data_IF_116823405067
#
_entry.id   IF_116823405067
#
_cell.length_a   1.000
_cell.length_b   1.000
_cell.length_c   1.000
_cell.angle_alpha   90.00
_cell.angle_beta   90.00
_cell.angle_gamma   90.00
#
_symmetry.space_group_name_H-M   'P 1'
#
loop_
_entity.id
_entity.type
_entity.pdbx_description
1 polymer ?
#
# COMPACT_ATOMS: atom_id res chain seq x y z
N UNK A 1 9.35 -9.13 -18.03
CA UNK A 1 8.92 -7.87 -17.77
C UNK A 1 9.50 -7.72 -16.38
N UNK A 2 10.23 -6.53 -16.32
CA UNK A 2 11.14 -6.00 -15.02
C UNK A 2 10.69 -4.54 -15.04
N UNK A 3 10.28 -4.07 -13.97
CA UNK A 3 10.37 -2.34 -13.47
C UNK A 3 11.38 -1.68 -12.60
N UNK A 4 12.02 -0.67 -13.43
CA UNK A 4 13.38 -0.29 -12.36
C UNK A 4 12.43 1.03 -11.29
N UNK A 5 13.77 0.85 -9.88
CA UNK A 5 12.57 1.71 -9.11
C UNK A 5 12.44 3.35 -9.77
N UNK A 6 13.00 3.49 -10.45
CA UNK A 6 12.67 5.08 -11.10
C UNK A 6 11.33 4.82 -11.98
N UNK A 7 11.22 3.79 -12.45
CA UNK A 7 9.88 3.77 -13.53
C UNK A 7 8.68 3.61 -11.95
N UNK A 8 9.10 2.91 -11.09
CA UNK A 8 8.06 2.95 -10.18
C UNK A 8 7.62 4.34 -9.61
N UNK A 9 8.71 5.05 -9.02
CA UNK A 9 8.42 6.26 -8.69
C UNK A 9 7.71 7.27 -9.35
N UNK A 10 8.02 7.45 -10.71
CA UNK A 10 7.37 8.11 -11.75
C UNK A 10 5.91 7.62 -11.89
N UNK A 11 5.39 6.27 -11.22
CA UNK A 11 4.44 5.64 -11.84
C UNK A 11 3.49 5.96 -10.18
N UNK A 12 3.95 6.36 -9.28
CA UNK A 12 3.57 6.75 -8.40
C UNK A 12 3.39 8.22 -7.82
N UNK A 13 4.15 8.81 -8.74
CA UNK A 13 3.92 10.54 -9.09
C UNK A 13 2.81 10.50 -10.03
N UNK A 14 2.81 9.71 -11.30
CA UNK A 14 1.74 9.64 -12.43
C UNK A 14 0.03 9.22 -11.46
N UNK A 15 0.48 8.53 -10.95
CA UNK A 15 -1.01 7.87 -10.43
C UNK A 15 -1.35 9.25 -9.17
N UNK A 16 -0.55 10.02 -8.64
CA UNK A 16 -0.89 10.49 -7.36
C UNK A 16 -1.52 12.15 -7.96
N UNK A 17 -0.54 12.48 -9.14
CA UNK A 17 -1.25 13.04 -9.80
C UNK A 17 -2.82 13.06 -10.55
N UNK A 18 -3.04 11.96 -10.39
CA UNK A 18 -4.70 11.43 -11.36
C UNK A 18 -5.09 11.23 -10.24
N UNK A 19 -4.98 11.02 -8.95
CA UNK A 19 -5.86 10.90 -7.78
C UNK A 19 -5.51 11.29 -6.01
N UNK A 20 -4.90 11.93 -6.61
CA UNK A 20 -4.57 12.92 -5.25
C UNK A 20 -5.83 14.19 -5.78
N UNK A 21 -6.22 14.62 -6.43
CA UNK A 21 -7.30 15.96 -6.50
C UNK A 21 -8.78 15.47 -5.62
N UNK A 22 -8.97 14.00 -6.15
CA UNK A 22 -10.01 13.64 -4.99
C UNK A 22 -9.79 12.42 -4.10
N UNK A 23 -8.44 13.44 -3.12
CA UNK A 23 -8.21 13.06 -1.36
C UNK A 23 -7.72 11.29 -1.35
N UNK A 24 -6.69 10.69 -2.49
CA UNK A 24 -6.33 9.80 -2.68
C UNK A 24 -4.92 9.88 -2.18
N UNK A 25 -4.29 9.24 -1.50
CA UNK A 25 -2.80 9.11 -0.48
C UNK A 25 -2.21 8.13 -1.80
N UNK A 26 -1.28 8.09 -2.54
CA UNK A 26 -0.49 6.79 -3.31
C UNK A 26 0.92 6.76 -2.53
N UNK A 27 1.55 5.41 -2.30
CA UNK A 27 3.05 5.42 -1.51
C UNK A 27 2.89 4.13 -2.58
N UNK A 28 4.71 4.10 -2.85
CA UNK A 28 5.69 2.78 -3.21
C UNK A 28 5.91 2.25 -1.82
N UNK A 29 5.57 0.88 -2.15
CA UNK A 29 5.99 -0.18 -1.18
C UNK A 29 6.35 -1.78 -2.02
N UNK A 30 6.93 -2.42 -0.76
CA UNK A 30 7.41 -3.93 -1.75
C UNK A 30 8.52 -3.32 -1.42
N UNK A 31 9.34 -4.46 -2.22
CA UNK A 31 11.13 -4.70 -2.64
C UNK A 31 11.62 -3.39 -2.93
N UNK A 32 10.68 -1.94 -4.01
CA UNK A 32 11.44 -0.89 -4.44
C UNK A 32 11.25 -0.09 -3.09
N UNK A 33 10.74 -0.08 -2.16
CA UNK A 33 10.35 0.88 -0.98
C UNK A 33 11.88 0.02 0.16
N UNK A 34 11.78 -1.03 0.01
CA UNK A 34 13.27 -1.41 0.25
C UNK A 34 14.54 -1.00 -0.33
N UNK A 35 14.57 -0.19 -1.42
CA UNK A 35 15.62 0.14 -2.51
C UNK A 35 16.17 -0.92 -3.57
N UNK A 36 15.19 -1.88 -3.15
CA UNK A 36 15.74 -2.47 -4.73
C UNK A 36 15.88 -2.20 -6.01
N UNK A 37 16.91 -2.16 -6.59
CA UNK A 37 16.79 -1.01 -7.91
C UNK A 37 16.16 -1.57 -9.10
N UNK A 38 15.25 -2.65 -8.94
CA UNK A 38 14.75 -3.21 -10.43
C UNK A 38 13.94 -4.72 -9.62
N UNK A 39 12.81 -4.48 -10.15
CA UNK A 39 11.35 -5.50 -9.57
C UNK A 39 11.12 -6.37 -10.74
N UNK A 40 9.88 -7.30 -10.42
CA UNK A 40 9.51 -8.02 -11.23
C UNK A 40 7.77 -7.52 -11.97
N UNK A 41 7.54 -6.54 -10.70
CA UNK A 41 6.35 -5.72 -10.67
C UNK A 41 6.67 -4.19 -9.50
N UNK A 42 5.90 -3.25 -9.84
CA UNK A 42 6.07 -2.50 -8.94
C UNK A 42 4.69 -2.73 -8.15
N UNK A 43 4.90 -1.81 -6.42
CA UNK A 43 3.34 -2.04 -5.59
C UNK A 43 3.49 -0.90 -4.93
N UNK A 44 1.95 -0.21 -5.18
CA UNK A 44 1.52 0.77 -4.72
C UNK A 44 0.49 0.40 -3.65
N UNK A 45 0.43 1.33 -2.77
CA UNK A 45 -0.32 1.28 -1.47
C UNK A 45 -1.35 2.67 -1.82
N UNK A 46 -2.54 2.28 -1.44
CA UNK A 46 -3.34 3.49 -1.50
C UNK A 46 -4.45 3.98 -0.44
N UNK A 47 -4.77 5.10 -0.04
CA UNK A 47 -5.53 5.33 0.86
C UNK A 47 -6.09 6.58 0.42
N UNK A 48 -7.43 7.06 1.31
CA UNK A 48 -7.65 8.25 1.26
C UNK A 48 -8.04 9.10 2.79
N UNK A 49 -7.32 10.11 2.64
CA UNK A 49 -7.49 10.85 3.68
C UNK A 49 -9.19 11.25 4.12
N UNK A 50 -8.97 10.99 5.77
CA UNK A 50 -10.45 10.53 5.80
C UNK A 50 -11.22 12.61 6.01
N UNK A 51 -10.34 13.28 5.53
CA UNK A 51 -11.00 14.97 5.59
C UNK A 51 -12.43 15.59 4.62
N UNK A 52 -12.32 14.49 3.66
CA UNK A 52 -13.90 14.35 2.56
C UNK A 52 -14.70 13.35 3.03
N UNK A 53 -15.47 13.35 4.07
CA UNK A 53 -16.86 13.41 4.20
C UNK A 53 -17.16 13.51 5.86
N UNK A 54 -17.93 14.39 6.18
CA UNK A 54 -18.93 14.32 7.09
C UNK A 54 -19.99 12.73 7.12
N UNK A 55 -19.32 11.74 7.99
CA UNK A 55 -20.23 10.70 8.29
C UNK A 55 -19.46 10.14 9.51
N UNK A 56 -18.39 10.82 10.45
CA UNK A 56 -18.21 9.24 11.66
C UNK A 56 -19.24 9.03 12.46
N UNK A 57 -20.34 8.51 11.89
CA UNK A 57 -20.92 7.40 12.94
C UNK A 57 -20.15 6.49 12.78
N UNK A 58 -19.43 5.98 13.88
CA UNK A 58 -19.14 5.23 14.15
C UNK A 58 -20.06 3.98 14.01
N UNK A 59 -20.34 2.98 13.25
CA UNK A 59 -21.35 1.98 12.94
C UNK A 59 -20.58 0.60 13.25
N UNK A 60 -21.29 0.35 14.39
CA UNK A 60 -21.40 -1.88 14.87
C UNK A 60 -22.18 -2.36 13.33
N UNK A 61 -21.16 -2.56 12.80
CA UNK A 61 -20.60 -3.60 11.85
C UNK A 61 -19.64 -3.54 11.10
N UNK A 62 -18.77 -4.40 11.08
CA UNK A 62 -17.37 -3.97 10.06
C UNK A 62 -17.53 -4.92 8.53
N UNK A 63 -18.75 -5.60 8.33
CA UNK A 63 -18.48 -6.13 7.45
C UNK A 63 -19.72 -5.09 6.23
N UNK A 64 -19.69 -4.20 6.65
CA UNK A 64 -20.81 -3.00 5.68
C UNK A 64 -19.47 -1.76 5.50
N UNK A 65 -18.64 -1.37 6.34
CA UNK A 65 -17.79 -0.69 5.69
C UNK A 65 -16.71 -1.21 4.76
N UNK A 66 -16.26 -2.76 4.70
CA UNK A 66 -15.34 -3.30 4.03
C UNK A 66 -16.14 -3.09 2.49
N UNK A 67 -17.48 -3.20 2.66
CA UNK A 67 -17.98 -3.65 1.26
C UNK A 67 -18.14 -1.82 0.76
N UNK A 68 -18.09 -0.70 1.30
CA UNK A 68 -18.05 0.46 0.91
C UNK A 68 -16.82 0.70 0.48
N UNK A 69 -15.75 0.74 1.13
CA UNK A 69 -14.57 0.61 0.31
C UNK A 69 -14.00 -0.34 -0.46
N UNK A 70 -14.33 -1.77 -0.61
CA UNK A 70 -14.02 -2.80 -1.77
C UNK A 70 -15.00 -2.13 -2.95
N UNK A 71 -16.21 -1.27 -2.46
CA UNK A 71 -17.38 -0.86 -3.72
C UNK A 71 -16.40 0.55 -4.46
N UNK A 72 -15.95 1.49 -3.68
CA UNK A 72 -14.87 2.52 -3.57
C UNK A 72 -13.66 2.25 -4.48
N UNK A 73 -12.62 1.55 -4.38
CA UNK A 73 -11.62 0.87 -4.81
C UNK A 73 -11.70 0.41 -6.34
N UNK A 74 -13.07 -0.51 -6.40
CA UNK A 74 -13.52 -0.70 -7.77
C UNK A 74 -13.88 0.21 -8.94
N UNK A 75 -14.03 1.43 -7.89
CA UNK A 75 -14.35 2.62 -9.02
C UNK A 75 -13.52 3.34 -9.44
N UNK A 76 -12.28 3.58 -8.31
CA UNK A 76 -11.68 4.38 -8.57
C UNK A 76 -10.33 3.58 -9.59
N UNK A 77 -10.42 1.96 -9.49
CA UNK A 77 -9.74 1.58 -10.53
C UNK A 77 -10.62 1.62 -12.03
N UNK A 78 -11.52 2.11 -11.87
CA UNK A 78 -11.90 1.68 -13.31
C UNK A 78 -11.77 3.17 -14.09
N UNK A 79 -11.69 4.22 -13.10
CA UNK A 79 -11.42 5.67 -13.58
C UNK A 79 -9.79 5.42 -14.15
N UNK A 80 -8.72 4.61 -13.22
CA UNK A 80 -7.13 4.20 -13.99
C UNK A 80 -7.46 3.80 -14.78
N UNK A 81 -8.68 3.03 -14.91
CA UNK A 81 -8.24 2.08 -16.13
C UNK A 81 -8.78 3.04 -17.97
N UNK A 82 -10.13 4.19 -17.70
CA UNK A 82 -10.33 4.76 -18.47
C UNK A 82 -9.51 5.92 -18.61
N UNK A 83 -8.26 6.49 -17.71
CA UNK A 83 -7.74 7.61 -18.23
C UNK A 83 -6.49 7.00 -19.47
N UNK A 84 -6.18 5.78 -19.14
CA UNK A 84 -5.41 5.19 -20.22
C UNK A 84 -4.00 4.75 -19.33
N UNK A 85 -3.68 5.33 -18.47
CA UNK A 85 -2.83 5.26 -17.81
C UNK A 85 -2.46 3.79 -17.21
N UNK A 86 -3.25 2.78 -16.96
CA UNK A 86 -3.88 1.63 -16.50
C UNK A 86 -4.44 0.80 -17.60
N UNK A 87 -4.57 -0.73 -17.96
CA UNK A 87 -4.76 -1.42 -18.94
C UNK A 87 -5.05 -2.81 -18.27
N UNK A 88 -5.71 -3.50 -18.55
CA UNK A 88 -5.92 -4.76 -18.02
C UNK A 88 -6.01 -4.65 -16.60
N UNK A 89 -6.79 -4.08 -16.24
CA UNK A 89 -7.09 -3.91 -14.32
C UNK A 89 -8.19 -5.29 -13.76
N UNK A 90 -6.92 -6.07 -12.91
CA UNK A 90 -7.45 -7.29 -12.69
C UNK A 90 -7.83 -7.56 -11.31
N UNK A 91 -8.41 -7.36 -10.77
CA UNK A 91 -8.83 -7.69 -9.06
C UNK A 91 -8.30 -9.23 -8.74
N UNK A 92 -7.31 -8.90 -7.87
CA UNK A 92 -6.70 -10.43 -7.10
C UNK A 92 -6.19 -10.31 -5.44
N UNK A 93 -6.42 -11.45 -4.95
CA UNK A 93 -5.93 -11.21 -3.35
C UNK A 93 -3.75 -11.87 -3.33
N UNK A 94 -3.61 -10.46 -2.54
CA UNK A 94 -2.09 -10.78 -2.18
C UNK A 94 -2.42 -11.44 -1.07
N UNK A 95 -1.00 -12.26 -0.82
CA UNK A 95 -0.99 -13.04 0.54
C UNK A 95 -0.13 -11.99 1.18
N UNK A 96 -0.31 -11.42 2.87
CA UNK A 96 0.88 -10.55 3.13
C UNK A 96 1.01 -11.37 4.79
N UNK A 97 1.81 -11.10 5.70
CA UNK A 97 2.12 -11.55 7.04
C UNK A 97 0.72 -11.43 7.92
N UNK A 98 0.12 -12.95 7.87
CA UNK A 98 -1.02 -12.34 9.02
C UNK A 98 -2.33 -12.14 8.67
N UNK A 99 -2.51 -12.32 7.16
CA UNK A 99 -3.85 -12.17 6.16
C UNK A 99 -3.54 -12.12 4.74
N UNK A 100 -5.16 -11.92 4.25
CA UNK A 100 -4.87 -11.57 2.53
C UNK A 100 -5.64 -10.37 2.76
N UNK A 101 -4.84 -9.40 1.63
CA UNK A 101 -5.59 -8.47 1.19
C UNK A 101 -6.27 -8.05 -0.06
N UNK A 102 -7.01 -7.24 -0.40
CA UNK A 102 -7.32 -6.81 -1.76
C UNK A 102 -6.33 -6.39 -2.62
N UNK A 103 -5.71 -7.17 -4.14
CA UNK A 103 -5.27 -5.80 -4.33
C UNK A 103 -5.76 -5.42 -6.35
N UNK A 104 -5.41 -4.86 -6.92
CA UNK A 104 -5.41 -5.00 -8.54
C UNK A 104 -4.62 -5.08 -9.16
N UNK A 105 -4.36 -5.76 -10.02
CA UNK A 105 -3.10 -5.28 -11.13
C UNK A 105 -3.32 -5.10 -12.03
N UNK A 106 -2.60 -4.32 -12.74
CA UNK A 106 -2.84 -3.96 -13.76
C UNK A 106 -1.65 -3.40 -14.78
N UNK A 107 -1.32 -3.57 -16.31
CA UNK A 107 -0.25 -2.68 -16.83
C UNK A 107 -0.18 -1.69 -17.18
N UNK A 108 0.62 -0.60 -16.63
CA UNK A 108 0.88 0.57 -17.15
C UNK A 108 1.74 1.24 -17.94
N UNK A 109 1.43 2.05 -19.23
CA UNK A 109 2.57 2.14 -19.94
C UNK A 109 3.39 2.98 -19.29
N UNK A 110 5.10 2.50 -19.64
CA UNK A 110 6.19 3.12 -19.18
C UNK A 110 5.93 4.75 -19.76
N UNK A 111 6.44 5.65 -18.83
CA UNK A 111 5.96 7.26 -18.74
C UNK A 111 7.33 7.90 -20.08
N UNK A 112 6.37 8.40 -20.66
CA UNK A 112 7.29 8.98 -22.03
C UNK A 112 8.83 9.85 -21.78
N UNK A 113 10.12 9.31 -22.28
CA UNK A 113 11.26 9.48 -21.71
C UNK A 113 11.18 10.60 -22.59
N UNK A 114 11.40 12.55 -21.94
CA UNK A 114 11.83 13.27 -22.44
C UNK A 114 13.18 13.93 -23.08
N UNK A 115 12.62 13.21 -24.94
CA UNK A 115 14.03 13.21 -25.28
C UNK A 115 13.68 13.78 -26.72
N UNK A 116 14.67 13.94 -27.64
CA UNK A 116 14.25 14.46 -29.42
C UNK A 116 13.97 13.17 -29.93
N UNK A 117 12.59 13.59 -31.04
CA UNK A 117 12.23 11.97 -31.41
C UNK A 117 13.00 11.69 -32.31
N UNK A 118 13.59 10.58 -31.85
CA UNK A 118 13.98 9.34 -32.91
C UNK A 118 13.14 8.37 -33.40
N UNK A 119 12.10 8.59 -34.09
CA UNK A 119 11.54 7.53 -35.14
C UNK A 119 10.47 6.81 -34.13
N UNK A 120 9.32 6.05 -34.59
CA UNK A 120 8.42 5.23 -34.13
C UNK A 120 8.41 4.20 -34.09
N UNK A 121 9.68 3.93 -33.08
CA UNK A 121 9.59 1.91 -32.92
C UNK A 121 10.22 1.95 -31.28
N UNK A 122 9.53 2.18 -30.88
CA UNK A 122 9.47 0.92 -29.61
C UNK A 122 8.11 0.50 -29.11
N UNK A 123 7.91 -0.77 -28.73
CA UNK A 123 6.86 -1.36 -27.92
C UNK A 123 6.75 -0.52 -26.68
N UNK A 124 5.45 0.09 -26.42
CA UNK A 124 5.70 0.51 -25.12
C UNK A 124 5.37 -0.84 -24.43
N UNK A 125 6.59 -0.57 -23.42
CA UNK A 125 6.38 -1.95 -22.12
C UNK A 125 5.92 -1.41 -21.30
N UNK A 126 4.66 -2.58 -21.77
CA UNK A 126 3.64 -2.64 -20.16
C UNK A 126 4.41 -2.55 -18.79
N UNK A 127 4.68 -1.77 -18.03
CA UNK A 127 5.00 -2.47 -16.55
C UNK A 127 3.48 -3.01 -16.11
N UNK A 128 3.92 -4.18 -14.90
CA UNK A 128 2.81 -4.65 -14.11
C UNK A 128 3.35 -3.93 -12.63
N UNK A 129 2.03 -3.16 -12.47
CA UNK A 129 1.34 -2.36 -11.65
C UNK A 129 0.37 -3.39 -10.49
N UNK A 130 1.07 -3.30 -9.51
CA UNK A 130 0.13 -3.84 -8.24
C UNK A 130 -0.52 -2.64 -7.31
N UNK A 131 -2.08 -2.23 -6.88
CA UNK A 131 -2.19 -1.71 -6.35
C UNK A 131 -2.82 -2.25 -4.96
N UNK A 132 -2.53 -2.04 -3.67
CA UNK A 132 -3.49 -2.71 -2.56
C UNK A 132 -3.60 -1.32 -2.05
N UNK A 133 -5.54 -1.75 -1.62
CA UNK A 133 -6.44 -0.79 -0.85
C UNK A 133 -5.65 -1.19 0.51
N UNK A 134 -5.91 0.22 1.38
CA UNK A 134 -5.92 0.42 3.06
C UNK A 134 -6.93 1.42 3.36
N UNK A 135 -7.78 1.49 4.57
CA UNK A 135 -8.17 2.41 5.12
C UNK A 135 -7.49 2.89 5.92
N UNK A 136 -7.95 4.61 6.15
CA UNK A 136 -6.92 5.33 6.93
C UNK A 136 -6.39 4.92 7.98
N UNK A 137 -7.09 3.86 9.28
CA UNK A 137 -6.58 3.62 9.91
C UNK A 137 -5.39 2.85 9.74
N UNK A 138 -5.77 1.85 9.14
CA UNK A 138 -4.78 0.92 8.62
C UNK A 138 -3.19 1.15 7.84
N UNK A 139 -3.64 1.95 6.93
CA UNK A 139 -2.48 2.43 6.36
C UNK A 139 -1.04 2.59 6.73
N UNK A 140 -0.86 3.07 7.75
CA UNK A 140 0.36 2.87 8.60
C UNK A 140 1.00 1.42 8.63
N UNK A 141 0.57 0.72 9.58
CA UNK A 141 0.53 -0.57 9.48
C UNK A 141 0.58 -1.45 8.42
N UNK A 142 -0.43 -1.39 7.42
CA UNK A 142 -0.32 -1.40 5.97
C UNK A 142 0.75 -1.22 5.23
N UNK A 143 1.65 -0.35 5.52
CA UNK A 143 2.54 0.37 4.83
C UNK A 143 4.15 -0.02 5.33
N UNK A 144 4.29 -0.48 6.55
CA UNK A 144 5.41 -1.62 7.39
C UNK A 144 4.90 -3.49 6.40
N UNK A 145 3.61 -3.58 6.87
CA UNK A 145 3.49 -5.48 6.56
C UNK A 145 4.27 -5.34 5.17
N UNK A 146 3.42 -4.45 3.74
CA UNK A 146 3.54 -4.71 2.51
C UNK A 146 5.22 -4.20 2.26
N UNK A 147 5.63 -3.59 2.77
CA UNK A 147 7.23 -3.60 2.44
C UNK A 147 8.18 -4.48 3.14
N UNK A 148 7.66 -5.14 4.12
CA UNK A 148 8.23 -6.63 4.71
C UNK A 148 10.02 -6.18 5.19
N UNK A 149 11.26 -6.86 4.68
CA UNK A 149 10.44 -8.48 4.37
C UNK A 149 9.93 -9.43 5.55
N UNK A 150 9.30 -10.73 5.37
CA UNK A 150 8.63 -11.45 6.16
C UNK A 150 9.09 -11.48 7.44
N UNK A 151 10.48 -12.19 7.59
CA UNK A 151 11.24 -12.50 8.45
C UNK A 151 11.17 -11.24 9.19
N UNK A 152 11.41 -10.33 8.92
CA UNK A 152 11.40 -8.73 9.97
C UNK A 152 10.24 -8.43 10.52
N UNK A 153 8.92 -8.67 9.82
CA UNK A 153 8.09 -8.39 10.03
C UNK A 153 7.66 -9.42 11.29
N UNK A 154 7.45 -10.88 10.81
CA UNK A 154 7.61 -12.26 11.80
C UNK A 154 7.95 -11.44 13.41
N UNK A 155 9.59 -11.46 13.35
CA UNK A 155 10.26 -10.54 14.59
C UNK A 155 9.40 -9.70 15.15
N UNK A 156 8.82 -8.41 14.38
CA UNK A 156 8.32 -7.74 15.17
C UNK A 156 7.15 -7.86 15.43
N UNK A 157 6.34 -9.12 15.22
CA UNK A 157 4.98 -9.46 15.77
C UNK A 157 5.33 -10.48 16.59
N UNK A 158 6.61 -10.95 16.77
CA UNK A 158 7.07 -11.87 17.70
C UNK A 158 7.33 -11.20 19.31
N UNK A 159 7.93 -9.67 18.79
CA UNK A 159 8.01 -8.93 20.58
C UNK A 159 6.94 -8.03 20.44
N UNK A 160 5.82 -7.64 19.55
CA UNK A 160 4.52 -7.12 19.85
C UNK A 160 3.84 -8.17 20.91
N UNK A 161 3.60 -9.50 20.30
CA UNK A 161 3.05 -10.48 21.50
C UNK A 161 3.85 -10.87 22.61
N UNK A 162 5.44 -10.36 23.44
CA UNK A 162 6.13 -10.01 24.59
C UNK A 162 5.73 -9.30 24.86
N UNK A 163 5.16 -8.37 24.44
CA UNK A 163 5.24 -6.52 24.89
C UNK A 163 3.49 -6.34 25.49
N UNK A 164 2.80 -7.88 25.57
CA UNK A 164 1.25 -7.73 25.39
C UNK A 164 0.39 -7.08 24.28
N UNK A 165 1.00 -6.88 23.27
CA UNK A 165 0.77 -6.47 21.98
C UNK A 165 0.31 -7.29 20.60
N UNK A 166 -0.84 -7.21 20.02
CA UNK A 166 -0.76 -8.16 18.90
C UNK A 166 -1.26 -7.07 17.79
N UNK A 167 0.45 -7.46 16.84
CA UNK A 167 0.58 -6.91 15.68
C UNK A 167 -0.18 -7.30 14.45
N UNK A 168 -0.80 -6.56 13.67
CA UNK A 168 -1.72 -7.42 12.28
C UNK A 168 -1.71 -6.56 11.30
N UNK A 169 -1.81 -6.81 10.12
CA UNK A 169 -1.87 -6.18 9.09
C UNK A 169 -3.04 -4.80 9.02
N UNK A 170 -3.79 -5.15 9.86
CA UNK A 170 -5.33 -4.51 10.02
C UNK A 170 -5.33 -3.22 11.31
N UNK A 171 -3.93 -3.44 12.01
CA UNK A 171 -3.63 -2.47 13.21
C UNK A 171 -2.91 -3.22 14.51
N UNK A 172 -2.05 -2.27 15.22
CA UNK A 172 -1.89 -2.81 16.42
C UNK A 172 -2.80 -2.49 17.61
N UNK A 173 -3.11 -4.06 18.34
CA UNK A 173 -4.11 -4.14 19.56
C UNK A 173 -3.43 -4.26 20.67
N UNK A 174 -3.86 -3.22 21.86
CA UNK A 174 -3.26 -3.76 23.14
C UNK A 174 -4.43 -4.84 23.63
N UNK A 175 -3.27 -5.75 24.36
CA UNK A 175 -4.36 -6.91 24.68
C UNK A 175 -4.92 -7.01 25.85
N UNK A 176 -6.32 -7.35 25.50
CA UNK A 176 -7.08 -6.69 27.13
C UNK A 176 -8.23 -7.91 27.33
N UNK A 177 -8.43 -8.49 28.29
CA UNK A 177 -9.05 -9.11 28.77
C UNK A 177 -11.02 -9.08 28.45
N UNK A 178 -11.35 -8.01 27.60
CA UNK A 178 -12.28 -7.48 27.38
C UNK A 178 -12.70 -7.34 26.03
N UNK A 179 -11.37 -6.83 25.08
CA UNK A 179 -11.33 -6.63 23.86
C UNK A 179 -10.36 -5.76 23.88
N UNK A 180 -9.51 -6.59 22.67
CA UNK A 180 -7.96 -5.99 22.20
C UNK A 180 -8.72 -4.17 21.66
N UNK A 181 -7.80 -3.52 22.88
CA UNK A 181 -8.07 -1.89 22.54
C UNK A 181 -7.22 -1.67 20.99
N UNK A 182 -7.38 -0.97 19.96
CA UNK A 182 -6.68 -0.26 18.72
C UNK A 182 -5.84 0.47 19.15
N UNK A 183 -4.48 0.52 18.93
CA UNK A 183 -3.78 1.70 19.32
C UNK A 183 -3.53 2.56 17.68
N UNK A 184 -3.99 3.63 17.70
CA UNK A 184 -3.56 4.85 16.54
C UNK A 184 -2.16 4.84 16.33
N UNK A 185 -1.60 5.10 15.15
CA UNK A 185 -0.91 5.47 14.72
C UNK A 185 -1.27 6.47 13.80
N UNK A 186 0.39 7.51 13.66
CA UNK A 186 0.42 8.54 12.68
C UNK A 186 1.50 7.88 11.47
N UNK A 187 1.92 7.48 11.60
CA UNK A 187 3.47 6.74 11.44
C UNK A 187 3.76 5.55 10.79
N UNK A 188 4.50 4.91 10.21
CA UNK A 188 4.72 3.12 10.87
C UNK A 188 6.13 3.33 11.89
N UNK A 189 6.88 4.64 12.70
CA UNK A 189 7.44 4.92 13.16
C UNK A 189 6.82 4.69 14.19
N UNK A 190 5.65 5.27 14.90
CA UNK A 190 4.82 4.73 15.85
C UNK A 190 4.85 3.34 16.53
N UNK A 191 5.14 2.14 15.48
CA UNK A 191 4.77 0.79 15.97
C UNK A 191 6.24 -0.26 16.38
N UNK A 192 7.16 1.23 16.26
CA UNK A 192 8.59 0.87 16.84
C UNK A 192 8.54 1.40 18.28
N UNK A 193 7.97 2.79 18.64
CA UNK A 193 7.82 3.59 19.29
C UNK A 193 7.01 2.69 20.86
N UNK A 194 5.72 1.75 20.00
CA UNK A 194 5.27 1.53 20.59
C UNK A 194 5.66 -0.17 21.30
N UNK A 195 6.64 -0.30 20.99
CA UNK A 195 7.42 -1.72 21.21
C UNK A 195 9.00 -1.06 21.29
N UNK A 196 8.79 0.00 21.73
CA UNK A 196 10.13 0.54 22.83
C UNK A 196 11.84 -0.20 21.77
N UNK A 197 11.39 0.23 20.67
CA UNK A 197 12.17 -0.41 19.35
C UNK A 197 13.02 1.21 19.08
N UNK A 198 14.40 1.42 18.68
CA UNK A 198 14.37 2.02 17.46
C UNK A 198 14.38 2.17 16.13
N UNK A 199 13.82 3.33 15.33
CA UNK A 199 13.36 2.82 13.80
C UNK A 199 13.89 2.10 12.95
N UNK A 200 14.02 1.00 11.88
CA UNK A 200 14.42 1.11 11.21
C UNK A 200 14.16 1.35 9.87
N UNK A 201 14.71 1.83 9.05
CA UNK A 201 14.32 2.43 7.90
C UNK A 201 14.26 1.13 6.88
N UNK A 202 13.24 1.23 6.08
CA UNK A 202 13.01 0.11 5.22
C UNK A 202 14.43 -0.56 4.33
N UNK A 203 15.52 0.77 4.12
CA UNK A 203 16.53 0.00 2.82
C UNK A 203 17.60 -0.84 4.06
N UNK A 204 17.15 -0.91 5.86
CA UNK A 204 17.81 -1.35 6.38
C UNK A 204 16.85 -2.83 6.88
N UNK A 205 15.72 -3.16 6.86
CA UNK A 205 14.97 -4.10 7.26
C UNK A 205 15.33 -5.58 6.22
N UNK A 206 16.21 -5.78 5.61
CA UNK A 206 17.03 -7.02 4.94
C UNK A 206 18.01 -7.75 5.43
N UNK A 207 18.63 -7.21 6.80
CA UNK A 207 19.74 -7.36 7.32
C UNK A 207 19.49 -8.51 8.39
#
# INVERSE_FOLDING_TARGET
>A
MTVSHDDAVEHQLSVEQLLGPHGFRVTLVGKMRCGYPVGKWAMLLLTRDAQSSCDELLPSRGELVVNREVIFIGRTMKGLAASSHAKGVVRRNVWMCGGVCLCYVCFARAPQEYGPELAPRIRVEARELTFVWSSAHSFHVRHLFLTGPKQFLTHLMYLAHTSEYELTHDGPYQRSPNAGKRVELCSDEDIFTMLQLPYVDPLHRHA
#
